data_IF_091928325692
#
_entry.id   IF_091928325692
#
_cell.length_a   1.000
_cell.length_b   1.000
_cell.length_c   1.000
_cell.angle_alpha   90.00
_cell.angle_beta   90.00
_cell.angle_gamma   90.00
#
_symmetry.space_group_name_H-M   'P 1'
#
loop_
_entity.id
_entity.type
_entity.pdbx_description
1 polymer ?
#
# COMPACT_ATOMS: atom_id res chain seq x y z
N UNK A 1 3.81 -33.78 9.01
CA UNK A 1 4.35 -32.53 8.39
C UNK A 1 3.10 -31.74 7.23
N UNK A 2 2.90 -30.46 8.17
CA UNK A 2 1.66 -30.40 7.04
C UNK A 2 2.29 -29.98 5.54
N UNK A 3 1.51 -30.83 4.89
CA UNK A 3 1.76 -31.54 3.16
C UNK A 3 0.95 -30.10 2.13
N UNK A 4 2.03 -28.71 2.03
CA UNK A 4 1.86 -27.74 1.41
C UNK A 4 1.45 -27.79 0.06
N UNK A 5 0.39 -28.72 -0.45
CA UNK A 5 -0.09 -28.68 -1.62
C UNK A 5 -0.68 -27.71 -2.10
N UNK A 6 0.41 -26.84 -3.15
CA UNK A 6 0.20 -25.23 -4.15
C UNK A 6 -1.23 -26.56 -4.78
N UNK A 7 -2.39 -24.97 -4.83
CA UNK A 7 -2.99 -25.56 -5.44
C UNK A 7 -3.20 -25.72 -6.90
N UNK A 8 -3.92 -26.73 -7.29
CA UNK A 8 -3.59 -26.84 -8.78
C UNK A 8 -3.83 -25.66 -9.82
N UNK A 9 -4.83 -24.68 -9.60
CA UNK A 9 -4.75 -23.32 -10.19
C UNK A 9 -3.57 -22.67 -10.04
N UNK A 10 -3.18 -22.26 -8.69
CA UNK A 10 -1.69 -21.53 -8.64
C UNK A 10 -1.00 -21.98 -9.75
N UNK A 11 -0.28 -23.38 -9.91
CA UNK A 11 0.27 -24.12 -10.26
C UNK A 11 0.40 -24.16 -12.05
N UNK A 12 -0.99 -24.30 -12.44
CA UNK A 12 -1.68 -23.35 -13.51
C UNK A 12 -1.39 -22.11 -14.18
N UNK A 13 -1.55 -21.43 -13.43
CA UNK A 13 -1.35 -20.17 -13.78
C UNK A 13 0.21 -19.39 -13.72
N UNK A 14 1.08 -20.30 -12.78
CA UNK A 14 2.35 -20.17 -12.63
C UNK A 14 2.88 -20.47 -14.53
N UNK A 15 2.66 -21.65 -15.09
CA UNK A 15 3.43 -22.22 -16.07
C UNK A 15 2.29 -21.76 -17.25
N UNK A 16 1.79 -20.95 -17.13
CA UNK A 16 0.55 -20.42 -18.20
C UNK A 16 1.32 -19.00 -18.47
N UNK A 17 1.99 -18.33 -17.19
CA UNK A 17 2.72 -17.16 -17.03
C UNK A 17 3.67 -17.18 -17.82
N UNK A 18 4.78 -18.41 -17.23
CA UNK A 18 5.76 -19.32 -17.94
C UNK A 18 5.95 -19.27 -19.34
N UNK A 19 4.59 -20.04 -20.28
CA UNK A 19 4.54 -19.81 -21.36
C UNK A 19 4.07 -18.81 -22.18
N UNK A 20 3.62 -17.86 -21.42
CA UNK A 20 3.08 -16.15 -21.97
C UNK A 20 4.67 -15.51 -22.22
N UNK A 21 5.40 -15.18 -21.32
CA UNK A 21 6.42 -14.82 -20.94
C UNK A 21 7.45 -15.42 -21.88
N UNK A 22 7.98 -16.60 -21.79
CA UNK A 22 8.50 -17.00 -22.81
C UNK A 22 8.38 -16.82 -24.34
N UNK A 23 7.01 -16.74 -25.13
CA UNK A 23 6.78 -16.86 -26.33
C UNK A 23 6.82 -15.07 -26.22
N UNK A 24 6.48 -14.37 -25.36
CA UNK A 24 6.70 -12.58 -25.69
C UNK A 24 8.31 -12.37 -25.44
N UNK A 25 8.87 -13.32 -24.65
CA UNK A 25 10.71 -13.15 -24.95
C UNK A 25 10.86 -13.41 -26.34
N UNK A 26 10.79 -14.47 -26.61
CA UNK A 26 11.10 -14.69 -27.78
C UNK A 26 10.87 -14.21 -29.09
N UNK A 27 9.41 -13.40 -29.36
CA UNK A 27 8.89 -12.30 -29.83
C UNK A 27 9.90 -10.96 -29.89
N UNK A 28 9.98 -10.54 -28.83
CA UNK A 28 11.21 -9.54 -28.65
C UNK A 28 12.31 -9.91 -29.11
N UNK A 29 12.96 -11.06 -29.13
CA UNK A 29 14.60 -11.18 -29.49
C UNK A 29 14.74 -11.50 -30.96
N UNK A 30 13.33 -11.82 -31.58
CA UNK A 30 13.15 -12.06 -32.61
C UNK A 30 13.37 -10.84 -33.36
N UNK A 31 13.34 -9.14 -33.30
CA UNK A 31 13.55 -8.17 -33.64
C UNK A 31 15.11 -7.62 -33.71
N UNK A 32 15.82 -7.90 -32.47
CA UNK A 32 16.94 -7.90 -32.56
C UNK A 32 17.77 -8.79 -34.08
N UNK A 33 17.15 -9.85 -34.26
CA UNK A 33 17.37 -10.68 -35.11
C UNK A 33 17.25 -10.64 -36.77
N UNK A 34 16.18 -9.86 -36.94
CA UNK A 34 15.40 -9.14 -38.05
C UNK A 34 16.14 -7.81 -38.27
N UNK A 35 16.66 -7.10 -36.71
CA UNK A 35 17.47 -6.21 -37.35
C UNK A 35 18.80 -6.04 -37.58
N UNK A 36 19.81 -7.30 -37.11
CA UNK A 36 20.69 -7.69 -37.65
C UNK A 36 20.68 -8.08 -39.01
N UNK A 37 20.17 -8.96 -39.59
CA UNK A 37 20.01 -9.66 -40.63
C UNK A 37 19.84 -8.45 -41.75
N UNK A 38 19.00 -7.37 -41.61
CA UNK A 38 19.00 -6.21 -42.52
C UNK A 38 19.88 -5.31 -42.34
N UNK A 39 20.80 -5.38 -41.51
CA UNK A 39 21.66 -3.47 -40.99
C UNK A 39 22.52 -3.41 -42.21
N UNK A 40 22.22 -2.68 -42.41
CA UNK A 40 22.78 -1.50 -44.14
C UNK A 40 21.64 -1.75 -44.89
N UNK A 41 20.91 -2.79 -44.99
CA UNK A 41 20.12 -2.28 -46.28
C UNK A 41 18.78 -1.87 -46.03
N UNK A 42 18.16 -0.82 -46.86
CA UNK A 42 17.08 -0.29 -46.63
C UNK A 42 15.84 -0.17 -47.52
N UNK A 43 16.28 -0.63 -48.29
CA UNK A 43 15.21 -1.20 -49.82
C UNK A 43 13.94 -1.26 -48.93
N UNK A 44 13.32 -1.94 -47.74
CA UNK A 44 12.44 -2.60 -47.32
C UNK A 44 12.50 -2.13 -45.38
N UNK A 45 12.79 -0.96 -45.41
CA UNK A 45 13.10 -0.08 -44.56
C UNK A 45 11.65 0.05 -43.73
N UNK A 46 10.46 0.49 -44.15
CA UNK A 46 9.16 0.72 -43.61
C UNK A 46 8.47 -0.43 -43.19
N UNK A 47 8.95 -1.58 -44.00
CA UNK A 47 8.02 -2.86 -43.25
C UNK A 47 8.92 -3.97 -42.80
N UNK A 48 10.18 -3.72 -42.59
CA UNK A 48 10.88 -4.54 -41.30
C UNK A 48 10.94 -3.64 -40.16
N UNK A 49 10.92 -1.75 -40.30
CA UNK A 49 10.30 -1.22 -39.24
C UNK A 49 9.29 -1.67 -38.47
N UNK A 50 7.94 -1.49 -39.06
CA UNK A 50 6.95 -1.72 -38.83
C UNK A 50 6.37 -3.36 -37.90
N UNK A 51 7.08 -4.30 -38.84
CA UNK A 51 6.80 -5.92 -38.57
C UNK A 51 7.66 -6.02 -36.85
N UNK A 52 8.73 -4.82 -37.09
CA UNK A 52 9.77 -5.31 -36.04
C UNK A 52 9.11 -4.90 -34.81
N UNK A 53 8.45 -3.25 -35.09
CA UNK A 53 7.81 -2.81 -33.90
C UNK A 53 6.64 -3.65 -33.01
N UNK A 54 5.78 -3.82 -34.17
CA UNK A 54 4.65 -4.50 -33.47
C UNK A 54 5.45 -5.88 -32.93
N UNK A 55 6.22 -6.73 -33.66
CA UNK A 55 6.29 -7.78 -32.74
C UNK A 55 7.38 -7.37 -30.84
N UNK A 56 8.13 -6.50 -31.02
CA UNK A 56 8.74 -5.65 -29.83
C UNK A 56 7.91 -5.62 -29.08
N UNK A 57 6.35 -4.31 -29.66
CA UNK A 57 5.34 -4.37 -28.51
C UNK A 57 4.94 -5.47 -28.15
N UNK A 58 4.28 -6.38 -28.62
CA UNK A 58 3.70 -7.60 -28.53
C UNK A 58 4.65 -8.50 -27.77
N UNK A 59 5.69 -8.63 -27.75
CA UNK A 59 6.86 -9.23 -26.46
C UNK A 59 6.96 -8.55 -25.62
N UNK A 60 7.24 -7.61 -25.42
CA UNK A 60 7.21 -6.06 -24.20
C UNK A 60 5.84 -7.10 -23.45
N UNK A 61 4.59 -6.64 -24.02
CA UNK A 61 3.35 -6.88 -23.13
C UNK A 61 3.11 -7.93 -22.82
N UNK A 62 3.59 -9.57 -23.60
CA UNK A 62 3.56 -10.86 -23.54
C UNK A 62 4.70 -11.25 -22.00
N UNK A 63 5.61 -10.30 -21.73
CA UNK A 63 6.49 -10.47 -21.03
C UNK A 63 5.65 -10.24 -19.50
N UNK A 64 5.02 -8.58 -19.78
CA UNK A 64 4.43 -8.22 -18.70
C UNK A 64 3.31 -8.94 -18.39
N UNK A 65 2.40 -9.43 -19.02
CA UNK A 65 1.58 -10.20 -18.60
C UNK A 65 1.61 -11.43 -18.48
N UNK A 66 2.41 -12.21 -19.19
CA UNK A 66 3.52 -13.55 -18.42
C UNK A 66 3.79 -13.38 -17.30
N UNK A 67 4.76 -12.57 -16.73
CA UNK A 67 5.08 -12.17 -15.22
C UNK A 67 4.19 -11.64 -14.42
N UNK A 68 3.43 -10.87 -14.84
CA UNK A 68 2.06 -11.02 -13.67
C UNK A 68 1.43 -12.20 -13.28
N UNK A 69 0.99 -13.44 -14.20
CA UNK A 69 0.73 -14.33 -14.28
C UNK A 69 1.05 -15.30 -12.96
N UNK A 70 2.53 -15.30 -13.03
CA UNK A 70 3.49 -16.11 -12.85
C UNK A 70 3.79 -15.46 -11.04
N UNK A 71 3.85 -14.39 -11.10
CA UNK A 71 3.49 -13.56 -9.54
C UNK A 71 2.34 -14.12 -8.88
N UNK A 72 1.41 -14.02 -9.45
CA UNK A 72 -0.05 -13.97 -8.83
C UNK A 72 -0.40 -15.83 -8.40
N UNK A 73 0.43 -16.48 -9.52
CA UNK A 73 0.28 -17.88 -9.39
C UNK A 73 1.52 -17.96 -7.96
N UNK A 74 2.99 -17.48 -8.26
CA UNK A 74 3.58 -18.14 -6.97
C UNK A 74 3.13 -17.54 -5.69
N UNK A 75 2.71 -16.51 -5.66
CA UNK A 75 2.12 -15.29 -4.29
C UNK A 75 0.88 -15.97 -3.93
N UNK A 76 0.05 -16.13 -4.40
CA UNK A 76 -1.34 -16.32 -4.78
C UNK A 76 -2.05 -15.21 -4.71
N UNK A 77 -3.13 -14.98 -4.60
CA UNK A 77 -4.18 -13.62 -4.91
C UNK A 77 -3.97 -12.85 -3.59
N UNK A 78 -3.63 -13.37 -2.75
CA UNK A 78 -3.62 -12.56 -1.07
C UNK A 78 -2.50 -11.89 -1.62
N UNK A 79 -0.94 -12.67 -1.70
CA UNK A 79 0.48 -12.22 -1.50
C UNK A 79 0.84 -11.61 -2.90
N UNK A 80 0.26 -11.37 -4.40
CA UNK A 80 -0.27 -10.84 -4.94
C UNK A 80 -1.07 -9.29 -4.72
N UNK A 81 -1.39 -9.00 -3.51
CA UNK A 81 -2.54 -7.66 -3.67
C UNK A 81 -4.12 -7.31 -4.46
N UNK A 82 -4.47 -9.12 -4.91
CA UNK A 82 -5.05 -8.59 -5.78
C UNK A 82 -6.66 -9.49 -4.96
N UNK A 83 -6.14 -10.11 -3.38
CA UNK A 83 -7.01 -10.05 -2.49
C UNK A 83 -6.51 -9.37 -1.12
N UNK A 84 -6.96 -8.35 -0.93
CA UNK A 84 -6.94 -7.76 0.22
C UNK A 84 -8.46 -8.32 1.06
N UNK A 85 -7.98 -9.10 2.18
CA UNK A 85 -9.44 -9.19 3.34
C UNK A 85 -8.88 -7.83 4.66
N UNK A 86 -9.03 -7.25 3.90
CA UNK A 86 -8.63 -5.72 5.08
C UNK A 86 -9.28 -6.00 6.74
N UNK A 87 -9.94 -6.90 6.69
CA UNK A 87 -10.48 -7.13 8.53
C UNK A 87 -9.28 -8.37 8.68
N UNK A 88 -8.97 -9.25 8.31
CA UNK A 88 -7.59 -10.46 8.02
C UNK A 88 -6.58 -9.92 8.17
N UNK A 89 -6.37 -9.00 7.77
CA UNK A 89 -5.12 -8.16 7.90
C UNK A 89 -5.28 -7.58 8.60
N UNK A 90 -6.26 -6.87 9.45
CA UNK A 90 -6.24 -6.64 11.06
C UNK A 90 -6.03 -7.09 12.05
N UNK A 91 -6.74 -8.55 11.98
CA UNK A 91 -7.11 -9.22 13.29
C UNK A 91 -5.51 -9.96 13.18
N UNK A 92 -5.34 -10.10 12.21
CA UNK A 92 -3.51 -10.69 11.99
C UNK A 92 -2.44 -9.67 12.40
N UNK A 93 -1.92 -8.36 12.28
CA UNK A 93 -1.36 -7.37 12.75
C UNK A 93 -1.92 -7.18 13.92
N UNK A 94 -2.73 -6.98 14.66
CA UNK A 94 -3.49 -6.60 16.09
C UNK A 94 -2.58 -7.31 17.58
N UNK A 95 -2.39 -8.63 17.57
CA UNK A 95 -1.30 -8.65 18.07
C UNK A 95 0.42 -8.18 18.29
N UNK A 96 0.84 -7.60 16.57
CA UNK A 96 2.12 -7.04 16.61
C UNK A 96 1.89 -5.33 16.56
N UNK A 97 1.00 -5.22 16.82
CA UNK A 97 0.62 -3.64 17.09
C UNK A 97 0.46 -3.43 18.48
N UNK A 98 -0.79 -4.19 19.14
CA UNK A 98 -0.03 -4.68 20.63
C UNK A 98 1.32 -4.61 21.11
N UNK A 99 1.96 -5.54 20.60
CA UNK A 99 3.44 -5.87 21.27
C UNK A 99 4.54 -4.41 21.10
N UNK A 100 3.81 -3.82 19.76
CA UNK A 100 4.63 -2.47 19.05
C UNK A 100 4.22 -1.32 20.36
N UNK A 101 2.79 -1.42 20.10
CA UNK A 101 2.65 -0.19 21.26
C UNK A 101 2.98 -0.26 22.58
N UNK A 102 3.27 -1.32 23.27
CA UNK A 102 3.68 -1.93 24.49
C UNK A 102 5.23 -1.51 24.61
N UNK A 103 5.96 -1.97 23.98
CA UNK A 103 7.79 -1.82 23.90
C UNK A 103 7.78 -0.26 23.71
N UNK A 104 6.81 0.41 23.01
CA UNK A 104 7.11 1.87 22.80
C UNK A 104 6.59 2.76 24.02
N UNK A 105 5.58 2.15 24.68
CA UNK A 105 5.28 3.22 25.92
C UNK A 105 6.51 2.64 27.28
N UNK A 106 7.31 1.51 26.88
CA UNK A 106 7.97 0.99 28.39
C UNK A 106 9.24 2.15 27.34
N UNK A 107 10.01 2.18 26.46
CA UNK A 107 10.77 2.85 26.22
C UNK A 107 10.69 4.29 26.52
N UNK A 108 9.88 5.00 26.17
CA UNK A 108 9.47 6.47 26.50
C UNK A 108 9.38 6.60 27.96
N UNK A 109 8.44 5.63 28.84
CA UNK A 109 8.59 5.77 30.68
C UNK A 109 10.32 5.31 30.67
N UNK A 110 11.03 4.32 30.29
CA UNK A 110 12.37 4.46 30.74
C UNK A 110 12.91 5.71 30.55
N UNK A 111 12.52 6.46 29.17
CA UNK A 111 13.18 7.83 29.19
C UNK A 111 12.51 8.90 29.60
N UNK A 112 12.06 8.67 31.14
CA UNK A 112 11.18 10.04 31.97
C UNK A 112 10.30 9.85 31.48
N UNK A 113 9.61 9.94 30.40
CA UNK A 113 8.54 10.52 29.76
C UNK A 113 7.39 9.85 29.71
N UNK A 114 6.69 10.53 30.66
CA UNK A 114 5.09 9.97 31.55
C UNK A 114 4.53 10.25 30.40
N UNK A 115 3.97 10.10 29.68
CA UNK A 115 2.89 10.50 28.72
C UNK A 115 1.49 11.17 29.58
N UNK A 116 1.45 9.88 30.66
CA UNK A 116 0.12 10.22 31.11
C UNK A 116 0.51 11.55 32.18
N UNK A 117 1.45 11.94 32.74
CA UNK A 117 1.82 13.55 33.42
C UNK A 117 1.72 14.46 32.32
N UNK A 118 1.89 14.23 31.34
CA UNK A 118 1.81 15.20 29.80
C UNK A 118 0.53 15.30 29.67
N UNK A 119 -0.38 14.79 29.12
CA UNK A 119 -1.78 14.77 29.24
C UNK A 119 -3.37 15.54 30.63
N UNK A 120 -2.41 14.84 32.06
CA UNK A 120 -3.47 14.96 32.91
C UNK A 120 -3.15 16.57 33.73
N UNK A 121 -1.76 16.91 33.44
CA UNK A 121 -1.25 18.35 33.63
C UNK A 121 -1.90 19.66 32.81
N UNK A 122 -2.21 18.85 31.71
CA UNK A 122 -1.97 20.29 30.39
C UNK A 122 -3.44 20.97 30.60
N UNK A 123 -4.51 20.09 31.24
CA UNK A 123 -6.26 20.68 30.93
C UNK A 123 -6.54 21.27 32.18
N UNK A 124 -6.34 20.98 33.34
CA UNK A 124 -6.48 20.59 34.66
C UNK A 124 -6.32 22.44 35.15
N UNK A 125 -4.96 23.01 34.97
CA UNK A 125 -4.38 23.79 35.50
C UNK A 125 -4.01 24.83 34.67
N UNK A 126 -4.98 25.15 33.57
CA UNK A 126 -5.02 26.04 32.80
C UNK A 126 -5.80 27.35 33.68
N UNK A 127 -5.39 28.57 33.24
CA UNK A 127 -6.09 29.76 33.52
C UNK A 127 -7.54 29.26 32.97
N UNK A 128 -8.50 30.36 33.39
CA UNK A 128 -9.75 30.30 32.84
C UNK A 128 -9.89 30.62 31.37
N UNK A 129 -9.14 31.92 31.14
CA UNK A 129 -9.30 32.32 29.62
C UNK A 129 -8.92 31.84 28.62
N UNK A 130 -7.73 30.94 28.82
CA UNK A 130 -6.81 29.97 28.31
C UNK A 130 -7.78 28.55 28.10
N UNK A 131 -8.70 28.12 28.57
CA UNK A 131 -9.69 27.18 28.76
C UNK A 131 -10.93 28.06 27.61
N UNK A 132 -11.53 29.03 27.86
CA UNK A 132 -12.44 29.40 26.72
C UNK A 132 -11.58 29.52 25.72
N UNK A 133 -10.71 30.01 25.08
CA UNK A 133 -9.87 30.46 23.97
C UNK A 133 -9.59 29.19 23.26
N UNK A 134 -9.12 27.67 23.72
CA UNK A 134 -9.26 26.32 23.65
C UNK A 134 -10.70 25.76 22.69
N UNK A 135 -11.67 26.19 23.51
CA UNK A 135 -13.22 26.25 23.49
C UNK A 135 -13.64 26.52 22.15
N UNK A 136 -13.27 27.87 21.89
CA UNK A 136 -13.74 28.65 21.06
C UNK A 136 -13.16 28.03 19.95
N UNK A 137 -11.79 27.69 19.88
CA UNK A 137 -10.88 26.84 18.75
C UNK A 137 -11.25 26.14 18.11
N UNK A 138 -11.86 25.23 18.95
CA UNK A 138 -12.31 23.43 19.08
C UNK A 138 -13.77 23.70 18.10
N UNK A 139 -14.62 24.69 18.35
CA UNK A 139 -16.17 25.44 17.80
C UNK A 139 -15.49 26.00 16.48
N UNK A 140 -14.54 26.43 16.28
CA UNK A 140 -13.77 27.27 15.36
C UNK A 140 -13.41 26.35 13.88
N UNK A 141 -12.48 24.99 13.97
CA UNK A 141 -12.26 24.19 13.67
C UNK A 141 -13.37 22.89 13.10
N UNK A 142 -14.12 23.24 13.63
CA UNK A 142 -15.80 22.42 13.51
C UNK A 142 -15.86 21.13 14.22
N UNK A 143 -14.64 20.95 15.30
CA UNK A 143 -14.79 19.69 16.24
C UNK A 143 -15.87 19.60 17.41
N UNK A 144 -16.70 20.73 17.66
CA UNK A 144 -17.71 21.22 18.57
C UNK A 144 -19.15 21.87 17.71
N UNK A 145 -19.64 21.07 17.72
CA UNK A 145 -21.25 21.85 17.46
C UNK A 145 -21.54 22.82 18.39
N UNK A 146 -22.25 23.81 17.91
CA UNK A 146 -22.82 25.16 18.50
C UNK A 146 -23.40 24.65 19.73
N UNK A 147 -24.14 23.77 20.08
CA UNK A 147 -25.02 23.43 21.05
C UNK A 147 -23.64 22.71 22.45
N UNK A 148 -22.81 21.98 21.65
CA UNK A 148 -21.85 21.69 22.51
C UNK A 148 -21.16 22.83 23.26
N UNK A 149 -20.42 23.34 22.33
CA UNK A 149 -19.92 24.95 22.72
C UNK A 149 -20.45 25.67 23.93
N UNK A 150 -21.67 26.02 23.87
CA UNK A 150 -22.55 26.83 24.54
C UNK A 150 -22.83 26.00 25.93
N UNK A 151 -23.04 24.99 25.65
CA UNK A 151 -23.31 23.86 27.20
C UNK A 151 -21.56 24.47 28.12
N UNK A 152 -20.67 23.93 27.05
CA UNK A 152 -19.51 23.95 28.00
C UNK A 152 -19.03 24.63 28.46
N UNK A 153 -18.90 25.92 27.92
CA UNK A 153 -18.65 27.09 28.05
C UNK A 153 -19.51 27.36 29.27
N UNK A 154 -20.91 27.34 29.02
CA UNK A 154 -21.88 27.53 30.55
C UNK A 154 -21.04 26.81 31.74
N UNK A 155 -21.11 25.53 31.87
CA UNK A 155 -20.22 24.79 32.55
C UNK A 155 -19.20 25.39 33.20
N UNK A 156 -18.14 25.88 32.15
CA UNK A 156 -17.00 26.33 32.58
C UNK A 156 -17.38 27.75 33.32
N UNK A 157 -18.40 28.73 33.08
CA UNK A 157 -18.29 29.98 33.46
C UNK A 157 -19.49 29.60 35.27
N UNK A 158 -19.98 28.88 35.00
CA UNK A 158 -20.73 28.11 36.70
C UNK A 158 -19.47 27.57 37.79
N UNK A 159 -18.81 26.85 37.21
CA UNK A 159 -17.21 26.29 38.01
C UNK A 159 -16.42 27.74 38.34
N UNK A 160 -16.00 28.93 38.08
CA UNK A 160 -15.82 29.79 38.53
C UNK A 160 -16.39 31.12 39.32
#
# INVERSE_FOLDING_TARGET
MPNRRISADRRALYYVGMIVSGLGLLSFLSTFVTFLSHFGDFSNFEANARSGGFRAFGGIVGLMIGGFLMNVGARGAAGAGLKLDPEQARRDVEPWSRMAGGMASDALDEAGVDLNRLGAGRDSDLPFDEKLRRLYALYRDGLLTRAEYEREKQDLLDKH
#
